data_IF_836908482647
#
_entry.id   IF_836908482647
#
_cell.length_a   1.000
_cell.length_b   1.000
_cell.length_c   1.000
_cell.angle_alpha   90.00
_cell.angle_beta   90.00
_cell.angle_gamma   90.00
#
_symmetry.space_group_name_H-M   'P 1'
#
loop_
_entity.id
_entity.type
_entity.pdbx_description
1 polymer ?
#
# COMPACT_ATOMS: atom_id res chain seq x y z
N UNK A 1 -35.69 26.32 -13.73
CA UNK A 1 -34.24 26.04 -13.04
C UNK A 1 -34.33 24.89 -12.57
N UNK A 2 -33.64 23.89 -13.60
CA UNK A 2 -33.45 22.39 -13.15
C UNK A 2 -31.91 22.34 -13.14
N UNK A 3 -31.28 22.26 -12.32
CA UNK A 3 -29.70 21.40 -12.11
C UNK A 3 -29.98 20.41 -12.42
N UNK A 4 -29.92 19.30 -13.48
CA UNK A 4 -29.48 17.95 -13.39
C UNK A 4 -27.90 18.11 -13.12
N UNK A 5 -28.13 17.00 -11.90
CA UNK A 5 -26.90 16.52 -11.67
C UNK A 5 -26.18 15.92 -12.25
N UNK A 6 -24.75 15.27 -12.65
CA UNK A 6 -24.13 14.46 -13.97
C UNK A 6 -24.14 13.48 -12.88
N UNK A 7 -24.68 11.83 -13.30
CA UNK A 7 -24.96 10.75 -13.09
C UNK A 7 -23.36 9.78 -12.49
N UNK A 8 -22.86 10.04 -11.38
CA UNK A 8 -21.92 9.12 -10.78
C UNK A 8 -22.09 7.74 -11.90
N UNK A 9 -20.95 7.03 -12.03
CA UNK A 9 -21.05 5.69 -12.85
C UNK A 9 -20.90 5.06 -12.08
N UNK A 10 -21.79 3.78 -11.79
CA UNK A 10 -21.42 2.97 -10.90
C UNK A 10 -20.15 2.07 -10.48
N UNK A 11 -19.72 1.95 -9.27
CA UNK A 11 -18.40 0.76 -8.99
C UNK A 11 -18.39 -0.17 -10.33
N UNK A 12 -17.30 -0.69 -10.88
CA UNK A 12 -17.44 -1.88 -11.44
C UNK A 12 -18.04 -3.65 -10.68
N UNK A 13 -19.12 -4.24 -11.23
CA UNK A 13 -19.51 -5.82 -10.02
C UNK A 13 -18.60 -6.61 -9.93
N UNK A 14 -18.48 -7.06 -8.43
CA UNK A 14 -17.25 -7.76 -8.11
C UNK A 14 -17.32 -9.06 -8.93
N UNK A 15 -16.55 -9.36 -9.09
CA UNK A 15 -15.93 -10.78 -9.88
C UNK A 15 -16.64 -12.02 -9.25
N UNK A 16 -17.45 -13.04 -10.24
CA UNK A 16 -18.15 -14.25 -9.52
C UNK A 16 -17.36 -14.99 -8.95
N UNK A 17 -18.01 -15.01 -8.01
CA UNK A 17 -17.32 -16.23 -6.51
C UNK A 17 -17.56 -17.43 -7.36
N UNK A 18 -16.53 -18.33 -7.64
CA UNK A 18 -16.23 -19.86 -7.81
C UNK A 18 -16.32 -20.18 -6.87
N UNK A 19 -17.32 -20.73 -5.96
CA UNK A 19 -17.52 -21.94 -4.60
C UNK A 19 -16.71 -22.96 -5.10
N UNK A 20 -15.54 -23.18 -5.03
CA UNK A 20 -15.04 -24.97 -5.13
C UNK A 20 -14.84 -25.40 -3.61
N UNK A 21 -15.62 -26.26 -3.57
CA UNK A 21 -15.62 -26.94 -2.36
C UNK A 21 -14.79 -28.42 -2.66
N UNK A 22 -13.81 -28.38 -1.83
CA UNK A 22 -13.06 -30.04 -1.80
C UNK A 22 -11.18 -29.46 -0.92
N UNK A 23 -11.02 -29.66 0.00
CA UNK A 23 -10.31 -28.98 0.50
C UNK A 23 -9.39 -30.71 0.87
N UNK A 24 -8.42 -31.65 1.37
CA UNK A 24 -7.29 -31.08 1.69
C UNK A 24 -5.99 -31.38 1.06
N UNK A 25 -4.95 -30.81 1.28
CA UNK A 25 -3.12 -31.18 1.22
C UNK A 25 -2.92 -29.89 1.80
N UNK A 26 -1.79 -30.06 2.29
CA UNK A 26 -0.66 -28.99 3.40
C UNK A 26 0.52 -29.50 2.28
N UNK A 27 1.22 -27.89 1.64
CA UNK A 27 2.37 -27.91 1.04
C UNK A 27 2.51 -26.62 1.28
N UNK A 28 3.33 -26.34 2.11
CA UNK A 28 4.25 -24.92 3.18
C UNK A 28 4.82 -25.16 1.39
N UNK A 29 4.67 -24.27 0.56
CA UNK A 29 5.26 -23.39 -0.28
C UNK A 29 6.38 -22.24 -0.02
N UNK A 30 7.23 -22.93 0.56
CA UNK A 30 8.40 -22.15 0.44
C UNK A 30 8.51 -20.65 -0.57
N UNK A 31 8.28 -19.73 -0.86
CA UNK A 31 8.22 -19.02 -1.63
C UNK A 31 9.59 -19.12 -2.31
N UNK A 32 9.93 -19.06 -3.97
CA UNK A 32 10.35 -19.52 -4.52
C UNK A 32 11.02 -18.56 -4.69
N UNK A 33 12.02 -17.84 -4.24
CA UNK A 33 12.58 -16.63 -4.83
C UNK A 33 13.25 -17.45 -6.20
N UNK A 34 12.58 -17.16 -7.06
CA UNK A 34 12.98 -17.15 -8.66
C UNK A 34 14.24 -15.97 -8.95
N UNK A 35 15.25 -17.07 -8.71
CA UNK A 35 16.56 -16.14 -8.68
C UNK A 35 16.82 -15.75 -10.21
N UNK A 36 16.67 -14.19 -10.96
CA UNK A 36 16.59 -13.40 -11.97
C UNK A 36 17.91 -14.06 -12.38
N UNK A 37 18.10 -14.44 -13.56
CA UNK A 37 19.75 -15.18 -13.90
C UNK A 37 20.25 -13.98 -14.85
N UNK A 38 19.84 -12.90 -14.79
CA UNK A 38 20.61 -11.65 -15.62
C UNK A 38 21.01 -10.58 -15.12
N UNK A 39 22.10 -10.15 -15.77
CA UNK A 39 23.58 -9.74 -15.19
C UNK A 39 22.71 -8.05 -15.10
N UNK A 40 21.53 -7.53 -15.63
CA UNK A 40 20.82 -6.26 -14.85
C UNK A 40 20.19 -6.36 -13.75
N UNK A 41 20.54 -5.16 -12.68
CA UNK A 41 20.20 -5.37 -11.62
C UNK A 41 20.99 -5.72 -10.76
N UNK A 42 21.69 -6.15 -10.68
CA UNK A 42 22.85 -6.99 -10.13
C UNK A 42 23.34 -5.90 -9.23
N UNK A 43 23.62 -4.56 -8.91
CA UNK A 43 24.25 -3.83 -7.71
C UNK A 43 23.03 -4.18 -6.95
N UNK A 44 21.43 -4.74 -6.82
CA UNK A 44 20.97 -4.83 -5.58
C UNK A 44 20.74 -6.49 -5.57
N UNK A 45 21.32 -7.34 -5.83
CA UNK A 45 21.70 -8.72 -4.92
C UNK A 45 21.09 -9.07 -4.09
N UNK A 46 21.82 -8.18 -3.13
CA UNK A 46 21.49 -8.30 -1.35
C UNK A 46 19.89 -8.08 -1.20
N UNK A 47 19.12 -7.32 -1.89
CA UNK A 47 17.72 -7.44 -2.01
C UNK A 47 17.34 -7.53 -2.98
N UNK A 48 16.41 -8.68 -2.96
CA UNK A 48 16.09 -9.38 -4.16
C UNK A 48 14.41 -8.79 -4.34
N UNK A 49 14.21 -7.97 -3.48
CA UNK A 49 12.36 -7.01 -3.93
C UNK A 49 13.38 -5.31 -4.42
N UNK A 50 14.61 -5.22 -4.19
CA UNK A 50 14.89 -4.06 -4.96
C UNK A 50 15.09 -4.38 -6.81
N UNK A 51 16.01 -5.54 -6.61
CA UNK A 51 16.39 -6.17 -7.91
C UNK A 51 15.05 -6.38 -8.72
N UNK A 52 14.17 -6.82 -8.19
CA UNK A 52 12.89 -7.13 -9.13
C UNK A 52 12.02 -6.02 -9.24
N UNK A 53 12.20 -4.95 -8.16
CA UNK A 53 11.18 -3.78 -8.85
C UNK A 53 12.39 -2.79 -9.57
N UNK A 54 13.67 -3.05 -9.71
CA UNK A 54 14.41 -2.18 -10.91
C UNK A 54 14.12 -3.37 -12.00
N UNK A 55 14.25 -4.68 -12.29
CA UNK A 55 14.17 -5.09 -13.55
C UNK A 55 12.68 -5.32 -13.86
N UNK A 56 11.73 -5.27 -13.20
CA UNK A 56 10.16 -4.98 -13.54
C UNK A 56 9.76 -3.49 -14.00
N UNK A 57 10.42 -2.38 -13.65
CA UNK A 57 10.66 -1.30 -13.77
C UNK A 57 11.70 -0.38 -15.20
N UNK A 58 12.53 -1.59 -14.97
CA UNK A 58 13.50 -1.28 -15.99
C UNK A 58 14.16 0.34 -15.68
N UNK A 59 14.15 -0.12 -14.91
CA UNK A 59 14.94 1.74 -13.78
C UNK A 59 16.41 1.13 -13.07
N UNK A 60 17.59 1.67 -13.50
CA UNK A 60 19.20 1.52 -13.14
C UNK A 60 19.42 0.55 -13.64
N UNK A 61 19.53 -0.17 -14.28
CA UNK A 61 19.16 -1.85 -15.30
C UNK A 61 20.93 -2.11 -15.02
N UNK A 62 21.77 -0.88 -15.06
CA UNK A 62 23.22 -1.30 -15.45
C UNK A 62 23.92 -0.75 -14.27
N UNK A 63 23.48 0.12 -13.42
CA UNK A 63 24.48 0.43 -12.14
C UNK A 63 23.01 1.38 -11.25
N UNK A 64 23.66 1.50 -9.67
CA UNK A 64 23.13 1.76 -8.66
C UNK A 64 22.51 3.10 -8.82
N UNK A 65 21.30 3.14 -8.31
CA UNK A 65 20.89 4.54 -8.38
C UNK A 65 21.73 5.80 -7.16
N UNK A 66 21.94 7.32 -7.23
CA UNK A 66 22.86 8.27 -6.29
C UNK A 66 22.15 8.10 -4.87
N UNK A 67 21.26 7.50 -4.68
CA UNK A 67 20.51 7.53 -3.55
C UNK A 67 19.31 6.22 -3.71
N UNK A 68 19.56 5.10 -2.36
CA UNK A 68 18.41 4.10 -2.07
C UNK A 68 18.49 3.61 -0.87
N UNK A 69 17.05 3.65 -0.45
CA UNK A 69 16.57 3.30 1.36
C UNK A 69 15.89 2.37 1.03
N UNK A 70 16.01 1.57 1.70
CA UNK A 70 15.13 0.57 1.68
C UNK A 70 15.02 -0.39 2.78
N UNK A 71 13.64 -0.68 3.24
CA UNK A 71 13.50 -1.09 4.48
C UNK A 71 12.69 -2.46 4.29
N UNK A 72 12.98 -3.30 4.56
CA UNK A 72 12.27 -4.92 4.61
C UNK A 72 10.75 -4.61 5.33
N UNK A 73 9.94 -4.60 4.65
CA UNK A 73 8.37 -4.69 5.31
C UNK A 73 8.07 -5.80 5.39
N UNK A 74 7.78 -6.56 6.39
CA UNK A 74 7.21 -8.17 6.35
C UNK A 74 6.09 -8.23 5.89
N UNK A 75 5.72 -9.16 5.09
CA UNK A 75 4.09 -9.12 3.99
C UNK A 75 3.61 -10.02 5.11
N UNK A 76 2.25 -9.27 5.07
CA UNK A 76 0.90 -10.17 6.07
C UNK A 76 -0.50 -9.62 4.79
N UNK A 77 -0.76 -11.71 4.70
CA UNK A 77 -1.59 -11.58 3.76
C UNK A 77 -2.97 -11.10 4.01
N UNK A 78 -3.58 -10.12 3.59
CA UNK A 78 -5.21 -9.80 3.85
C UNK A 78 -5.77 -10.64 3.89
N UNK A 79 -7.21 -10.21 5.05
CA UNK A 79 -8.71 -11.27 5.37
C UNK A 79 -9.90 -10.15 4.56
N UNK A 80 -10.28 -10.34 3.63
CA UNK A 80 -11.28 -10.04 3.26
C UNK A 80 -11.15 -8.44 2.61
N UNK A 81 -12.21 -7.43 2.25
CA UNK A 81 -11.74 -6.03 2.24
C UNK A 81 -10.90 -5.45 2.67
N UNK A 82 -9.89 -5.97 3.90
CA UNK A 82 -8.96 -5.08 5.07
C UNK A 82 -7.88 -4.52 4.48
N UNK A 83 -7.48 -4.43 2.74
CA UNK A 83 -6.07 -3.98 2.56
C UNK A 83 -5.60 -2.79 2.79
N UNK A 84 -6.11 -1.62 3.34
CA UNK A 84 -5.72 -0.68 3.79
C UNK A 84 -5.52 -0.61 5.25
N UNK A 85 -5.98 -1.59 5.71
CA UNK A 85 -5.55 -2.16 7.32
C UNK A 85 -4.73 -2.92 7.13
N UNK A 86 -4.80 -3.61 6.79
CA UNK A 86 -3.34 -4.77 6.52
C UNK A 86 -2.01 -4.00 6.21
N UNK A 87 -2.20 -2.98 4.68
CA UNK A 87 -1.24 -2.43 4.57
C UNK A 87 -0.93 -1.44 5.88
N UNK A 88 -1.49 -0.93 6.80
CA UNK A 88 -1.23 0.15 7.95
C UNK A 88 -0.65 -0.93 9.14
N UNK A 89 -0.96 -2.27 9.29
CA UNK A 89 -0.74 -2.82 10.03
C UNK A 89 1.15 -3.68 9.77
N UNK A 90 1.53 -3.81 8.27
CA UNK A 90 2.40 -4.08 7.73
C UNK A 90 3.37 -3.02 8.11
N UNK A 91 3.01 -1.64 8.00
CA UNK A 91 3.62 -0.41 8.53
C UNK A 91 3.67 -0.66 9.99
N UNK A 92 3.21 -0.96 10.71
CA UNK A 92 3.31 -1.08 12.52
C UNK A 92 3.87 -2.41 12.70
N UNK A 93 4.48 -3.40 12.10
CA UNK A 93 5.64 -4.50 12.06
C UNK A 93 4.41 -5.53 12.61
N UNK A 94 2.85 -5.20 12.10
CA UNK A 94 2.09 -6.27 12.58
C UNK A 94 1.16 -6.08 14.01
N UNK A 95 1.70 -5.32 14.49
CA UNK A 95 1.05 -4.90 16.12
C UNK A 95 0.30 -3.44 16.02
N UNK A 96 -0.61 -3.30 15.93
CA UNK A 96 -1.98 -4.07 16.22
C UNK A 96 -2.04 -5.03 14.57
N UNK A 97 -2.62 -6.09 14.67
CA UNK A 97 -3.57 -6.71 13.57
C UNK A 97 -4.55 -6.13 12.92
N UNK A 98 -4.59 -6.64 11.64
CA UNK A 98 -5.80 -6.03 10.43
C UNK A 98 -7.30 -6.03 11.50
N UNK A 99 -7.48 -7.27 11.85
CA UNK A 99 -8.54 -7.76 12.58
C UNK A 99 -8.89 -6.65 13.75
N UNK A 100 -7.59 -6.09 14.67
CA UNK A 100 -7.85 -5.22 15.43
C UNK A 100 -8.11 -3.58 15.24
N UNK A 101 -7.48 -3.30 13.85
CA UNK A 101 -7.90 -2.56 13.27
C UNK A 101 -8.92 -1.90 13.00
N UNK A 102 -9.74 -3.23 11.90
CA UNK A 102 -10.77 -3.09 11.79
C UNK A 102 -12.02 -2.88 12.70
N UNK A 103 -11.97 -4.05 13.71
CA UNK A 103 -12.78 -3.03 14.95
C UNK A 103 -12.75 -1.76 15.21
N UNK A 104 -11.73 -1.49 15.40
CA UNK A 104 -11.73 0.11 15.73
C UNK A 104 -12.04 0.89 14.69
N UNK A 105 -12.07 0.59 13.31
CA UNK A 105 -12.31 1.63 12.12
C UNK A 105 -13.96 1.37 12.34
N UNK A 106 -14.00 0.34 12.57
CA UNK A 106 -15.77 0.29 12.63
C UNK A 106 -16.84 1.21 13.96
N UNK A 107 -15.69 1.04 15.04
CA UNK A 107 -16.27 1.77 16.35
C UNK A 107 -16.53 3.48 15.95
N UNK A 108 -15.55 3.50 14.70
CA UNK A 108 -15.27 5.11 14.29
C UNK A 108 -16.38 5.27 12.79
N UNK A 109 -17.01 4.25 12.63
CA UNK A 109 -18.08 4.72 11.40
C UNK A 109 -17.19 4.85 10.01
N UNK A 110 -15.53 3.91 10.22
CA UNK A 110 -14.82 4.88 8.90
C UNK A 110 -14.70 3.77 7.75
N UNK A 111 -15.77 2.56 8.45
CA UNK A 111 -15.98 1.34 7.43
C UNK A 111 -16.88 0.36 8.02
N UNK A 112 -17.93 -0.27 6.86
CA UNK A 112 -18.86 -1.24 7.13
C UNK A 112 -17.87 -2.48 7.43
N UNK A 113 -17.44 -3.18 6.51
CA UNK A 113 -16.82 -4.19 6.43
C UNK A 113 -15.52 -4.42 5.92
N UNK A 114 -14.14 -3.14 6.25
CA UNK A 114 -12.73 -3.10 5.81
C UNK A 114 -12.79 -2.32 4.74
N UNK A 115 -13.16 -1.88 3.97
CA UNK A 115 -13.18 -0.53 2.69
C UNK A 115 -13.64 0.26 3.67
N UNK A 116 -12.00 1.15 3.89
CA UNK A 116 -12.12 2.36 4.27
C UNK A 116 -13.08 3.23 3.06
N UNK A 117 -14.22 4.51 3.91
CA UNK A 117 -14.57 5.29 3.06
C UNK A 117 -13.97 6.44 2.55
N UNK A 118 -13.01 6.43 3.33
CA UNK A 118 -11.84 8.02 2.80
C UNK A 118 -10.40 7.47 3.31
N UNK A 119 -9.40 7.61 2.60
CA UNK A 119 -8.42 7.99 2.70
C UNK A 119 -7.94 8.98 4.15
N UNK A 120 -8.77 9.67 4.28
CA UNK A 120 -8.94 10.67 5.54
C UNK A 120 -9.29 10.23 6.82
N UNK A 121 -10.22 8.66 6.81
CA UNK A 121 -10.47 8.47 8.11
C UNK A 121 -9.16 6.57 8.16
N UNK A 122 -8.13 6.58 7.45
CA UNK A 122 -6.72 5.59 7.16
C UNK A 122 -5.83 6.51 7.80
N UNK A 123 -5.64 8.27 7.63
CA UNK A 123 -4.93 8.52 8.05
C UNK A 123 -5.06 9.64 9.73
N UNK A 124 -6.39 9.54 10.40
CA UNK A 124 -6.63 9.16 11.98
C UNK A 124 -6.33 7.98 12.35
N UNK A 125 -6.86 6.77 11.57
CA UNK A 125 -6.39 5.43 12.13
C UNK A 125 -4.59 5.46 12.58
N UNK A 126 -4.32 6.16 11.58
CA UNK A 126 -2.57 5.81 11.56
C UNK A 126 -2.23 6.64 12.43
N UNK A 127 -2.64 7.74 12.64
CA UNK A 127 -2.13 8.92 14.01
C UNK A 127 -2.29 8.39 15.44
N UNK A 128 -3.66 8.03 15.30
CA UNK A 128 -3.85 6.78 16.82
C UNK A 128 -2.98 5.61 17.25
N UNK A 129 -2.83 5.00 15.97
CA UNK A 129 -1.81 3.77 16.08
C UNK A 129 -0.28 4.17 15.79
N UNK A 130 -0.01 5.37 15.42
CA UNK A 130 1.71 5.68 15.64
C UNK A 130 1.74 7.28 16.35
N UNK A 131 2.15 7.24 17.29
CA UNK A 131 2.15 8.81 18.20
C UNK A 131 3.48 8.92 17.79
N UNK A 132 3.52 10.38 17.46
CA UNK A 132 5.27 11.37 17.08
C UNK A 132 4.51 12.04 16.32
N UNK A 133 5.26 13.41 16.86
CA UNK A 133 4.93 14.42 15.84
C UNK A 133 5.71 14.52 13.99
N UNK A 134 6.16 13.41 14.07
CA UNK A 134 6.95 12.89 12.50
C UNK A 134 6.20 11.97 11.68
N UNK A 135 4.75 11.15 12.62
CA UNK A 135 4.72 10.36 12.41
C UNK A 135 4.22 9.33 11.07
N UNK A 136 3.45 10.84 10.35
CA UNK A 136 2.32 10.51 9.18
C UNK A 136 2.27 11.64 8.95
N UNK A 137 1.88 11.91 7.46
CA UNK A 137 0.94 13.27 6.71
C UNK A 137 0.16 13.18 5.78
N UNK A 138 -1.11 13.65 5.55
CA UNK A 138 -2.02 13.59 4.22
C UNK A 138 -1.10 14.29 3.04
N UNK A 139 -1.14 13.56 1.92
CA UNK A 139 -0.87 14.55 0.80
C UNK A 139 -2.32 14.82 -0.28
N UNK A 140 -2.06 15.48 -1.08
CA UNK A 140 -3.05 15.29 -1.76
C UNK A 140 -2.81 16.00 -3.49
N UNK A 141 -2.65 15.19 -4.18
CA UNK A 141 -2.05 15.43 -5.73
C UNK A 141 -0.98 14.66 -6.30
N UNK A 142 -0.17 15.41 -6.91
CA UNK A 142 0.91 14.36 -7.89
C UNK A 142 2.26 13.71 -7.01
N UNK A 143 2.06 12.22 -7.43
CA UNK A 143 3.06 11.52 -6.63
C UNK A 143 4.77 11.80 -6.89
N UNK A 144 4.88 12.83 -8.13
CA UNK A 144 5.93 12.88 -8.80
C UNK A 144 6.19 14.68 -8.52
N UNK A 145 6.07 14.90 -7.51
CA UNK A 145 6.79 16.03 -6.75
C UNK A 145 7.69 15.90 -5.73
N UNK A 146 8.45 17.56 -5.51
CA UNK A 146 9.31 17.66 -4.41
C UNK A 146 9.65 17.08 -3.44
N UNK A 147 8.40 17.21 -2.62
CA UNK A 147 7.49 16.65 -1.43
C UNK A 147 7.78 15.07 -1.26
N UNK A 148 7.05 14.31 -1.72
CA UNK A 148 7.08 12.70 -2.24
C UNK A 148 8.60 12.17 -2.26
N UNK A 149 9.73 12.94 -3.18
CA UNK A 149 10.96 12.48 -3.81
C UNK A 149 12.01 12.94 -2.62
N UNK A 150 11.49 14.30 -1.50
CA UNK A 150 12.35 14.75 -0.62
C UNK A 150 12.34 13.12 0.21
N UNK A 151 11.00 13.05 0.65
CA UNK A 151 10.92 12.12 1.91
C UNK A 151 11.23 10.71 1.71
N UNK A 152 10.79 9.70 0.28
CA UNK A 152 11.17 8.83 0.01
C UNK A 152 12.46 8.69 0.25
N UNK A 153 13.48 10.04 -0.20
CA UNK A 153 15.24 9.97 0.05
C UNK A 153 15.34 9.97 1.50
N UNK A 154 14.56 10.45 2.35
CA UNK A 154 14.75 10.35 3.97
C UNK A 154 13.91 9.07 4.54
N UNK A 155 14.14 8.36 3.65
CA UNK A 155 13.26 6.82 4.11
C UNK A 155 12.01 6.29 4.41
N UNK A 156 10.79 7.10 4.45
CA UNK A 156 10.02 6.75 4.43
C UNK A 156 9.29 5.90 3.76
N UNK A 157 7.90 5.29 4.09
CA UNK A 157 7.16 4.74 3.23
C UNK A 157 5.84 5.01 2.78
N UNK A 158 5.36 5.22 1.10
CA UNK A 158 3.91 5.50 1.26
C UNK A 158 2.56 4.36 1.39
N UNK A 159 1.24 4.84 1.36
CA UNK A 159 0.50 4.25 1.39
C UNK A 159 -0.51 4.50 0.37
N UNK A 160 -0.80 4.26 -0.78
CA UNK A 160 -1.74 4.52 -1.74
C UNK A 160 -2.99 3.72 -2.50
N UNK A 161 -3.78 4.74 -1.66
CA UNK A 161 -5.16 3.88 -2.14
C UNK A 161 -5.93 3.50 -3.14
N UNK A 162 -6.42 2.62 -3.74
CA UNK A 162 -7.00 1.75 -4.53
C UNK A 162 -8.57 2.20 -4.73
N UNK A 163 -9.46 2.29 -5.99
CA UNK A 163 -8.58 1.98 -7.30
C UNK A 163 -8.59 3.40 -7.73
N UNK A 164 -7.23 3.35 -9.01
CA UNK A 164 -6.41 4.22 -9.33
C UNK A 164 -7.22 4.96 -10.46
N UNK A 165 -8.27 4.71 -10.75
CA UNK A 165 -9.29 5.01 -11.80
C UNK A 165 -9.72 6.37 -12.01
N UNK A 166 -9.58 7.20 -10.93
CA UNK A 166 -9.35 8.71 -10.60
C UNK A 166 -8.59 9.76 -10.80
N UNK A 167 -7.16 9.09 -10.86
CA UNK A 167 -6.34 10.11 -11.07
C UNK A 167 -6.01 11.06 -11.76
N UNK A 168 -7.28 11.24 -12.87
CA UNK A 168 -7.96 12.68 -14.08
C UNK A 168 -8.81 13.30 -13.17
N UNK A 169 -9.35 13.24 -12.14
CA UNK A 169 -10.24 14.24 -11.73
C UNK A 169 -10.09 14.20 -10.38
N UNK A 170 -9.59 13.61 -9.23
CA UNK A 170 -10.00 14.22 -7.68
C UNK A 170 -8.37 12.94 -7.32
N UNK A 171 -7.46 14.03 -6.69
CA UNK A 171 -6.15 12.75 -5.93
C UNK A 171 -6.08 12.91 -4.86
N UNK A 172 -6.54 12.05 -3.75
CA UNK A 172 -6.52 11.62 -2.63
C UNK A 172 -5.62 10.62 -2.72
N UNK A 173 -3.86 10.91 -2.18
CA UNK A 173 -2.67 10.17 -2.35
C UNK A 173 -1.88 9.91 -1.29
N UNK A 174 -1.82 9.08 -0.69
CA UNK A 174 -0.98 9.35 1.02
C UNK A 174 0.81 9.10 1.11
N UNK A 175 1.11 9.57 1.90
CA UNK A 175 2.77 9.60 2.25
C UNK A 175 2.88 9.85 3.85
N UNK A 176 3.38 8.32 4.33
CA UNK A 176 5.17 8.61 5.28
C UNK A 176 5.41 8.82 6.21
N UNK A 177 5.65 7.91 6.82
CA UNK A 177 6.75 8.19 8.58
C UNK A 177 8.24 8.23 7.95
N UNK A 178 8.29 9.12 8.89
CA UNK A 178 9.91 9.14 8.49
C UNK A 178 10.54 8.49 9.97
N UNK A 179 11.09 7.77 9.48
CA UNK A 179 12.16 6.92 10.89
C UNK A 179 13.08 8.48 11.01
N UNK A 180 13.57 8.88 12.29
CA UNK A 180 14.46 9.36 12.89
C UNK A 180 15.18 8.36 13.60
#
# INVERSE_FOLDING_TARGET
MSHTSPDCPAPPPPPPMVVRSGAPAAATEEPVVGNITTDKCSWAWEYPEVQKGCFLGRVFENAPPKHCQYYSVKSIVQVGPTCGLTALSMLLGGHPPSADLLKDAIAHEYTLNGELFSAQYLFELTKKHMPGPAACQLHVGPLNCKKVKELLKAGGCLLVPYPFYKIFTEPDIWVLRSRY
#
